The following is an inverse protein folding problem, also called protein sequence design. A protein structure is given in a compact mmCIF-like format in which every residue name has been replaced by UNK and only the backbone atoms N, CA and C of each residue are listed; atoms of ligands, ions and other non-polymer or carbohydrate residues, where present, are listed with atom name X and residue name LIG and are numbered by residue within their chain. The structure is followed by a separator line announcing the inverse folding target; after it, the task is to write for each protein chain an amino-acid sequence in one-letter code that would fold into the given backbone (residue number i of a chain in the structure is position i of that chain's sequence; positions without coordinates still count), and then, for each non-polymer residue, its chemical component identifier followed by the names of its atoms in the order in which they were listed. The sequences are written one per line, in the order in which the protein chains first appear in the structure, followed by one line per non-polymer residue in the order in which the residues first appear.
data_IF_945548445003
#
_entry.id   IF_945548445003
#
_cell.length_a   1.000
_cell.length_b   1.000
_cell.length_c   1.000
_cell.angle_alpha   90.00
_cell.angle_beta   90.00
_cell.angle_gamma   90.00
#
_symmetry.space_group_name_H-M   'P 1'
#
loop_
_entity.id
_entity.type
_entity.pdbx_description
1 polymer ?
#
# COMPACT_ATOMS: atom_id res chain seq x y z
N UNK A 1 2.10 -0.64 21.16
CA UNK A 1 1.38 0.71 21.51
C UNK A 1 0.94 1.04 20.05
N UNK A 2 -0.72 1.61 19.49
CA UNK A 2 -1.09 1.27 18.32
C UNK A 2 -0.42 2.53 17.94
N UNK A 3 -0.40 3.07 16.51
CA UNK A 3 0.06 3.94 15.57
C UNK A 3 -1.34 4.12 15.04
N UNK A 4 -1.52 5.43 14.67
CA UNK A 4 -2.81 6.12 14.06
C UNK A 4 -2.37 5.99 12.73
N UNK A 5 -3.40 5.32 12.26
CA UNK A 5 -3.72 5.05 10.20
C UNK A 5 -3.77 6.23 9.96
N UNK A 6 -3.61 6.81 8.53
CA UNK A 6 -4.29 7.69 7.98
C UNK A 6 -3.78 7.04 6.26
N UNK A 7 -5.21 6.59 5.62
CA UNK A 7 -5.02 6.71 4.29
C UNK A 7 -5.65 7.98 3.43
N UNK A 8 -4.54 8.25 2.83
CA UNK A 8 -4.63 9.66 2.12
C UNK A 8 -5.82 8.93 1.02
N UNK A 9 -6.79 10.37 0.99
CA UNK A 9 -7.60 10.08 -0.39
C UNK A 9 -7.35 9.32 -1.51
N UNK A 10 -6.22 10.20 -1.68
CA UNK A 10 -5.25 9.44 -3.22
C UNK A 10 -5.05 8.19 -3.25
N UNK A 11 -4.33 7.63 -2.03
CA UNK A 11 -4.42 6.01 -1.76
C UNK A 11 -5.60 5.42 -2.17
N UNK A 12 -6.40 5.98 -1.37
CA UNK A 12 -7.98 5.31 -1.39
C UNK A 12 -8.77 5.35 -3.23
N UNK A 13 -9.11 6.46 -4.12
CA UNK A 13 -8.40 5.86 -5.48
C UNK A 13 -8.19 5.34 -6.16
N UNK A 14 -6.77 5.11 -5.64
CA UNK A 14 -5.73 4.10 -6.14
C UNK A 14 -6.47 2.72 -5.95
N UNK A 15 -6.47 2.46 -4.87
CA UNK A 15 -7.16 1.06 -4.36
C UNK A 15 -8.34 0.93 -5.18
N UNK A 16 -9.40 2.04 -5.06
CA UNK A 16 -11.00 1.56 -5.90
C UNK A 16 -10.38 1.42 -6.94
N UNK A 17 -9.54 2.07 -7.87
CA UNK A 17 -9.49 1.73 -9.36
C UNK A 17 -8.54 0.63 -9.66
N UNK A 18 -7.99 0.03 -8.86
CA UNK A 18 -7.52 -1.46 -8.59
C UNK A 18 -8.13 -2.62 -8.76
N UNK A 19 -9.07 -2.21 -7.92
CA UNK A 19 -10.39 -3.16 -7.16
C UNK A 19 -11.00 -2.98 -8.25
N UNK A 20 -11.41 -2.29 -8.67
CA UNK A 20 -12.63 -1.99 -10.26
C UNK A 20 -11.91 -2.77 -11.39
N UNK A 21 -10.76 -2.26 -11.60
CA UNK A 21 -10.00 -2.89 -13.00
C UNK A 21 -10.01 -4.68 -12.50
N UNK A 22 -9.82 -4.97 -11.69
CA UNK A 22 -9.85 -6.47 -10.96
C UNK A 22 -11.13 -7.25 -11.24
N UNK A 23 -12.37 -6.18 -11.28
CA UNK A 23 -13.84 -7.08 -11.08
C UNK A 23 -14.66 -7.02 -12.72
N UNK A 24 -14.26 -5.95 -13.17
CA UNK A 24 -15.05 -5.54 -14.30
C UNK A 24 -13.38 -5.58 -15.40
N UNK A 25 -12.63 -5.59 -15.65
CA UNK A 25 -12.21 -5.60 -16.78
C UNK A 25 -11.35 -6.90 -17.00
N UNK A 26 -10.90 -7.45 -15.62
CA UNK A 26 -10.45 -8.37 -16.00
C UNK A 26 -10.96 -9.64 -15.48
N UNK A 27 -12.37 -9.68 -15.40
CA UNK A 27 -13.79 -10.53 -14.59
C UNK A 27 -12.79 -11.18 -13.40
N UNK A 28 -12.58 -10.81 -12.22
CA UNK A 28 -11.51 -11.73 -11.18
C UNK A 28 -11.74 -11.34 -9.87
N UNK A 29 -13.00 -11.25 -9.39
CA UNK A 29 -14.01 -11.18 -8.07
C UNK A 29 -12.82 -11.63 -7.10
N UNK A 30 -12.39 -12.91 -7.54
CA UNK A 30 -11.64 -13.50 -5.96
C UNK A 30 -10.07 -12.70 -6.06
N UNK A 31 -9.44 -12.25 -6.95
CA UNK A 31 -8.92 -11.31 -6.89
C UNK A 31 -8.90 -9.99 -6.28
N UNK A 32 -9.95 -9.73 -6.81
CA UNK A 32 -10.02 -8.21 -6.19
C UNK A 32 -10.77 -8.10 -4.53
N UNK A 33 -11.34 -9.70 -4.02
CA UNK A 33 -11.14 -10.21 -2.64
C UNK A 33 -9.96 -10.12 -2.17
N UNK A 34 -8.70 -10.92 -2.79
CA UNK A 34 -7.95 -11.21 -2.13
C UNK A 34 -7.21 -10.06 -2.09
N UNK A 35 -6.83 -8.73 -2.80
CA UNK A 35 -6.10 -7.66 -2.74
C UNK A 35 -6.87 -6.92 -1.32
N UNK A 36 -8.14 -6.56 -1.53
CA UNK A 36 -8.67 -6.26 -0.20
C UNK A 36 -8.32 -6.77 1.35
N UNK A 37 -8.42 -8.21 1.26
CA UNK A 37 -8.36 -8.92 2.47
C UNK A 37 -6.84 -8.77 2.73
N UNK A 38 -5.55 -8.43 1.55
CA UNK A 38 -4.36 -8.47 1.67
C UNK A 38 -4.12 -7.22 2.37
N UNK A 39 -4.34 -6.01 1.75
CA UNK A 39 -4.67 -4.36 1.83
C UNK A 39 -5.17 -4.77 3.67
N UNK A 40 -6.19 -5.10 4.12
CA UNK A 40 -6.64 -4.99 5.56
C UNK A 40 -5.60 -5.78 6.49
N UNK A 41 -5.26 -6.58 5.92
CA UNK A 41 -4.08 -7.58 6.91
C UNK A 41 -3.28 -6.21 7.16
N UNK A 42 -2.57 -6.02 5.80
CA UNK A 42 -1.36 -4.61 5.99
C UNK A 42 -1.66 -3.81 7.25
N UNK A 43 -2.87 -2.78 6.51
CA UNK A 43 -3.40 -1.70 7.41
C UNK A 43 -3.22 -2.21 8.94
N UNK A 44 -3.72 -3.24 9.30
CA UNK A 44 -3.62 -4.21 10.66
C UNK A 44 -2.55 -3.99 11.72
N UNK A 45 -1.30 -4.59 10.30
CA UNK A 45 -0.19 -4.48 11.00
C UNK A 45 0.26 -3.09 11.30
N UNK A 46 0.28 -2.27 10.28
CA UNK A 46 0.78 -0.83 10.04
C UNK A 46 0.46 -0.22 11.70
N UNK A 47 -0.93 -0.88 12.06
CA UNK A 47 -1.34 0.07 13.43
C UNK A 47 -0.31 -0.70 14.62
N UNK A 48 0.04 -1.77 14.67
CA UNK A 48 0.69 -2.28 15.72
C UNK A 48 2.13 -2.28 15.32
N UNK A 49 3.24 -2.20 14.26
CA UNK A 49 4.20 -2.35 13.97
C UNK A 49 4.74 -1.89 12.71
N UNK A 50 4.72 -0.23 12.06
CA UNK A 50 4.78 0.26 11.10
C UNK A 50 6.33 -0.31 10.25
N UNK A 51 7.15 -0.43 12.09
CA UNK A 51 8.82 -0.75 11.23
C UNK A 51 9.19 -2.28 10.99
N UNK A 52 8.12 -2.94 11.15
CA UNK A 52 8.57 -4.43 10.40
C UNK A 52 8.63 -4.50 8.92
N UNK A 53 8.16 -3.11 8.25
CA UNK A 53 7.83 -3.29 7.09
C UNK A 53 9.32 -3.03 6.66
N UNK A 54 10.31 -3.36 5.41
CA UNK A 54 10.89 -2.48 5.20
C UNK A 54 11.08 -1.34 3.80
N UNK A 55 12.72 -0.55 4.33
CA UNK A 55 12.09 0.57 3.44
C UNK A 55 11.77 0.57 2.19
N UNK A 56 11.60 1.65 1.32
CA UNK A 56 11.41 1.37 -0.01
C UNK A 56 12.82 0.82 -0.67
N UNK A 57 12.60 -0.67 -2.00
CA UNK A 57 13.75 -0.29 -2.38
C UNK A 57 14.34 0.74 -3.45
N UNK A 58 13.18 1.30 -3.92
CA UNK A 58 13.72 2.86 -4.67
C UNK A 58 14.58 3.67 -3.81
N UNK A 59 15.81 3.63 -4.24
CA UNK A 59 16.59 4.82 -2.94
C UNK A 59 15.94 5.81 -2.67
N UNK A 60 15.55 6.80 -4.19
CA UNK A 60 14.52 8.06 -3.80
C UNK A 60 13.61 7.84 -2.83
N UNK A 61 12.69 7.05 -2.99
CA UNK A 61 11.80 6.88 -1.78
C UNK A 61 12.02 6.87 -0.57
N UNK A 62 13.44 6.12 -0.52
CA UNK A 62 13.54 5.17 0.51
C UNK A 62 14.39 6.65 1.48
N UNK A 63 15.41 7.64 0.55
CA UNK A 63 15.76 8.98 1.29
C UNK A 63 14.55 9.40 1.77
N UNK A 64 13.41 9.77 1.22
CA UNK A 64 12.40 10.55 1.66
C UNK A 64 11.34 9.66 3.03
N UNK A 65 11.99 8.67 3.13
CA UNK A 65 11.92 7.89 4.61
C UNK A 65 10.61 7.01 4.24
N UNK A 66 10.00 6.82 3.11
CA UNK A 66 8.77 6.03 2.56
C UNK A 66 9.34 4.61 2.64
N UNK A 67 8.31 3.53 3.04
CA UNK A 67 8.14 2.20 2.83
C UNK A 67 7.38 1.58 2.47
N UNK A 68 7.70 0.28 2.38
CA UNK A 68 6.89 -1.02 1.27
C UNK A 68 6.09 -2.24 2.06
N UNK A 69 5.01 -2.14 1.56
CA UNK A 69 4.83 -3.27 1.83
C UNK A 69 3.73 -4.16 1.27
N UNK A 70 4.15 -5.17 0.96
CA UNK A 70 4.12 -5.70 -0.09
C UNK A 70 2.62 -7.28 -0.70
N UNK A 71 1.83 -6.86 -0.66
CA UNK A 71 0.88 -7.82 -1.02
C UNK A 71 0.76 -8.95 -1.26
N UNK A 72 0.87 -9.97 -0.49
CA UNK A 72 1.22 -11.19 -1.03
C UNK A 72 0.56 -12.09 -2.19
N UNK A 73 1.57 -12.70 -3.10
CA UNK A 73 1.23 -13.32 -4.01
C UNK A 73 0.68 -12.49 -5.51
N UNK A 74 0.46 -10.87 -5.33
CA UNK A 74 -0.54 -10.71 -6.17
C UNK A 74 0.53 -8.84 -7.29
N UNK A 75 1.89 -8.78 -6.58
CA UNK A 75 2.84 -7.74 -6.69
C UNK A 75 1.81 -6.19 -6.74
N UNK A 76 1.24 -6.24 -5.60
CA UNK A 76 0.93 -5.09 -5.47
C UNK A 76 1.54 -4.41 -4.09
N UNK A 77 2.11 -3.27 -4.12
CA UNK A 77 2.52 -2.60 -3.09
C UNK A 77 2.34 -1.70 -2.22
N UNK A 78 2.19 -1.27 -1.02
CA UNK A 78 1.33 -0.44 -0.15
C UNK A 78 2.76 0.48 -0.06
N UNK A 79 2.67 1.62 -0.10
CA UNK A 79 3.72 2.84 0.41
C UNK A 79 3.56 3.49 0.93
N UNK A 80 3.87 3.94 2.68
CA UNK A 80 3.29 4.92 3.49
C UNK A 80 4.70 5.61 4.38
N UNK A 81 4.77 6.34 4.93
CA UNK A 81 5.75 7.09 5.70
C UNK A 81 4.97 6.93 6.87
N UNK A 82 5.70 6.72 8.03
CA UNK A 82 5.94 6.59 9.30
C UNK A 82 6.02 8.35 10.00
N UNK A 83 5.63 8.89 10.56
CA UNK A 83 5.84 10.37 11.87
C UNK A 83 4.80 10.20 12.06
N UNK A 84 6.36 10.45 13.66
CA UNK A 84 5.67 10.39 14.28
C UNK A 84 5.16 9.28 15.35
N UNK A 85 3.16 9.00 15.39
CA UNK A 85 2.66 7.89 15.90
C UNK A 85 1.74 7.77 15.01
N UNK A 86 2.01 8.34 13.83
CA UNK A 86 0.90 8.04 12.41
C UNK A 86 2.19 7.46 11.78
N UNK A 87 0.65 6.14 10.68
CA UNK A 87 1.40 5.95 9.11
C UNK A 87 0.83 6.75 8.77
N UNK A 88 1.24 6.87 7.36
CA UNK A 88 0.23 7.80 6.13
C UNK A 88 0.68 6.84 4.85
N UNK A 89 -0.23 6.14 4.93
CA UNK A 89 -0.54 5.29 3.41
C UNK A 89 -0.74 6.58 2.14
N UNK A 90 0.11 6.60 1.30
CA UNK A 90 0.28 7.64 0.60
C UNK A 90 -0.10 7.27 -1.02
N UNK A 91 0.18 5.95 -1.56
CA UNK A 91 -0.15 4.88 -2.47
C UNK A 91 -0.13 3.13 -2.31
N UNK A 92 -0.90 2.93 -3.84
CA UNK A 92 -0.82 1.35 -3.40
C UNK A 92 -0.73 1.40 -4.85
N UNK A 93 0.42 0.60 -5.67
CA UNK A 93 1.10 0.46 -7.11
C UNK A 93 1.13 -1.04 -7.03
N UNK A 94 1.54 -1.31 -8.88
CA UNK A 94 1.62 -2.66 -8.80
C UNK A 94 3.24 -2.57 -8.69
N UNK A 95 4.37 -3.48 -8.32
CA UNK A 95 5.29 -3.47 -8.66
C UNK A 95 6.43 -2.99 -9.50
N UNK A 96 5.97 -3.30 -10.69
CA UNK A 96 6.26 -2.77 -12.17
C UNK A 96 6.20 -1.56 -12.02
N UNK A 97 4.87 -0.79 -11.63
CA UNK A 97 5.19 0.47 -12.02
C UNK A 97 6.18 1.63 -11.78
N UNK A 98 6.15 2.84 -12.07
CA UNK A 98 7.29 3.35 -11.79
C UNK A 98 6.88 4.46 -11.18
N UNK A 99 6.66 4.09 -9.50
CA UNK A 99 5.79 4.83 -8.86
C UNK A 99 6.26 6.01 -8.01
N UNK A 100 7.35 5.90 -8.20
CA UNK A 100 8.34 7.32 -7.37
C UNK A 100 8.16 8.39 -8.29
N UNK A 101 7.49 8.52 -9.31
CA UNK A 101 6.82 9.61 -10.00
C UNK A 101 5.66 10.05 -9.96
N UNK A 102 5.39 9.29 -9.12
CA UNK A 102 3.33 9.30 -8.44
C UNK A 102 3.38 9.74 -7.23
N UNK A 103 4.23 9.50 -6.68
CA UNK A 103 3.85 10.38 -4.89
C UNK A 103 4.69 11.98 -4.90
#
# INVERSE_FOLDING_TARGET
MAYKLNVTEHADELLDNLTYYLIYRLKNKQAAKHLLDGIDTIYDRLEVNPFQFAECRDAYLAKKGYREAVVPQMGYVVIFAVRDDAVNVVGIFHQLEHYQNKL
#
